data_IF_153862003485
#
_entry.id   IF_153862003485
#
_cell.length_a   1.000
_cell.length_b   1.000
_cell.length_c   1.000
_cell.angle_alpha   90.00
_cell.angle_beta   90.00
_cell.angle_gamma   90.00
#
_symmetry.space_group_name_H-M   'P 1'
#
loop_
_entity.id
_entity.type
_entity.pdbx_description
1 polymer ?
#
# COMPACT_ATOMS: atom_id res chain seq x y z
N UNK A 1 20.01 22.27 -2.39
CA UNK A 1 18.38 22.13 -1.77
C UNK A 1 17.62 21.10 -1.85
N UNK A 2 17.25 20.01 -1.32
CA UNK A 2 16.78 18.57 -1.75
C UNK A 2 15.76 17.72 -0.52
N UNK A 3 14.88 18.77 -0.11
CA UNK A 3 13.92 18.59 0.60
C UNK A 3 13.63 17.21 0.40
N UNK A 4 13.48 15.86 1.23
CA UNK A 4 12.93 14.46 1.34
C UNK A 4 11.45 14.72 1.18
N UNK A 5 10.96 15.09 -0.07
CA UNK A 5 9.60 15.00 -0.18
C UNK A 5 9.04 13.84 0.57
N UNK A 6 8.33 13.57 1.67
CA UNK A 6 7.54 12.51 1.97
C UNK A 6 6.47 11.74 0.67
N UNK A 7 6.96 10.66 0.11
CA UNK A 7 5.97 10.34 -0.92
C UNK A 7 5.12 9.20 -0.26
N UNK A 8 3.41 9.14 -0.35
CA UNK A 8 2.83 8.24 0.00
C UNK A 8 1.69 8.26 -1.21
N UNK A 9 1.37 6.76 -1.19
CA UNK A 9 0.70 6.34 -2.04
C UNK A 9 -0.63 5.48 -1.53
N UNK A 10 -1.78 6.14 -1.73
CA UNK A 10 -3.13 5.19 -0.97
C UNK A 10 -3.93 3.99 -1.94
N UNK A 11 -3.68 2.96 -1.32
CA UNK A 11 -4.80 2.01 -2.24
C UNK A 11 -6.11 1.19 -1.95
N UNK A 12 -6.74 1.38 -2.24
CA UNK A 12 -8.28 0.79 -2.10
C UNK A 12 -8.57 0.01 -3.30
N UNK A 13 -9.29 -1.48 -2.89
CA UNK A 13 -9.84 -2.10 -3.55
C UNK A 13 -10.90 -2.83 -3.44
N UNK A 14 -12.00 -2.65 -4.00
CA UNK A 14 -13.28 -3.57 -4.10
C UNK A 14 -12.74 -4.64 -4.44
N UNK A 15 -13.09 -5.94 -3.65
CA UNK A 15 -12.85 -6.96 -4.01
C UNK A 15 -14.58 -7.97 -3.56
N UNK A 16 -15.04 -8.18 -4.90
CA UNK A 16 -15.70 -8.95 -5.74
C UNK A 16 -16.38 -10.04 -5.91
N UNK A 17 -17.23 -11.24 -5.76
CA UNK A 17 -17.24 -12.14 -5.62
C UNK A 17 -16.86 -13.46 -5.45
N UNK A 18 -16.62 -12.98 -3.81
CA UNK A 18 -16.17 -13.90 -3.01
C UNK A 18 -17.52 -13.91 -1.86
N UNK A 19 -17.79 -15.45 -2.12
CA UNK A 19 -18.75 -15.68 -1.57
C UNK A 19 -19.04 -15.52 0.40
N UNK A 20 -20.25 -14.87 0.58
CA UNK A 20 -20.82 -14.72 2.02
C UNK A 20 -19.79 -15.16 3.32
N UNK A 21 -20.47 -16.90 2.91
CA UNK A 21 -19.80 -17.72 3.54
C UNK A 21 -18.05 -18.13 3.37
N UNK A 22 -17.51 -17.85 2.59
CA UNK A 22 -16.08 -18.04 2.45
C UNK A 22 -15.41 -17.20 3.29
N UNK A 23 -14.44 -17.57 3.78
CA UNK A 23 -13.12 -17.48 5.09
C UNK A 23 -11.75 -17.35 3.73
N UNK A 24 -11.59 -16.11 3.78
CA UNK A 24 -10.73 -15.47 2.83
C UNK A 24 -9.04 -16.16 4.12
N UNK A 25 -8.48 -17.06 3.80
CA UNK A 25 -7.20 -17.35 4.63
C UNK A 25 -5.88 -16.73 4.26
N UNK A 26 -6.10 -16.09 2.90
CA UNK A 26 -4.87 -14.98 2.50
C UNK A 26 -4.96 -14.24 1.11
N UNK A 27 -4.35 -13.41 1.45
CA UNK A 27 -4.53 -11.87 0.70
C UNK A 27 -2.95 -11.80 0.57
N UNK A 28 -2.42 -11.16 -0.81
CA UNK A 28 -1.34 -11.28 -1.45
C UNK A 28 -1.20 -9.65 -1.81
N UNK A 29 -0.62 -8.70 -2.03
CA UNK A 29 -0.65 -7.42 -2.46
C UNK A 29 0.92 -7.46 -3.53
N UNK A 30 0.86 -7.77 -4.51
CA UNK A 30 1.84 -7.29 -5.02
C UNK A 30 2.07 -6.39 -6.07
N UNK A 31 3.51 -5.78 -6.13
CA UNK A 31 3.81 -4.36 -6.51
C UNK A 31 5.21 -4.71 -7.66
N UNK A 32 4.69 -4.11 -8.74
CA UNK A 32 6.00 -3.74 -9.45
C UNK A 32 6.98 -3.01 -9.55
N UNK A 33 8.16 -3.27 -9.71
CA UNK A 33 9.20 -1.82 -9.08
C UNK A 33 9.84 -0.88 -10.68
N UNK A 34 9.17 -0.04 -11.50
CA UNK A 34 9.62 0.13 -11.79
C UNK A 34 10.80 0.89 -11.92
N UNK A 35 11.15 2.05 -10.81
CA UNK A 35 12.26 2.66 -10.52
C UNK A 35 12.48 2.23 -8.79
N UNK A 36 13.99 1.71 -9.16
CA UNK A 36 14.79 1.46 -7.96
C UNK A 36 14.98 2.20 -6.48
N UNK A 37 15.06 1.88 -5.37
CA UNK A 37 15.19 2.51 -4.43
C UNK A 37 15.96 1.83 -3.29
N UNK A 38 17.15 2.29 -2.80
CA UNK A 38 17.89 1.59 -1.70
C UNK A 38 16.27 1.30 -0.45
N UNK A 39 15.43 1.72 -0.34
CA UNK A 39 13.90 1.61 0.47
C UNK A 39 12.53 1.58 -0.15
N UNK A 40 11.83 0.34 -0.47
CA UNK A 40 11.12 -0.04 -0.92
C UNK A 40 10.23 0.65 -0.10
N UNK A 41 9.82 0.99 0.85
CA UNK A 41 9.17 2.00 1.60
C UNK A 41 8.32 0.89 3.04
N UNK A 42 6.97 1.39 3.21
CA UNK A 42 6.40 1.10 4.91
C UNK A 42 5.22 0.69 3.81
N UNK A 43 4.69 -0.44 4.25
CA UNK A 43 3.32 -0.55 3.89
C UNK A 43 2.10 -0.53 5.41
N UNK A 44 1.01 0.22 5.45
CA UNK A 44 0.16 0.32 6.87
C UNK A 44 -1.33 0.05 6.24
N UNK A 45 -2.04 -0.29 7.01
CA UNK A 45 -3.34 -0.39 7.24
C UNK A 45 -3.97 1.27 6.96
N UNK A 46 -4.73 1.47 6.58
CA UNK A 46 -6.09 2.58 6.25
C UNK A 46 -6.79 2.36 6.93
N UNK A 47 -7.79 3.40 7.88
CA UNK A 47 -9.43 2.17 8.26
C UNK A 47 -10.10 3.48 7.46
N UNK A 48 -9.65 4.61 7.38
CA UNK A 48 -11.10 5.34 6.54
C UNK A 48 -10.79 4.68 4.76
N UNK A 49 -11.76 3.89 4.56
CA UNK A 49 -11.80 3.73 3.33
C UNK A 49 -13.09 4.55 2.12
N UNK A 50 -13.27 5.68 2.79
CA UNK A 50 -14.19 6.85 1.80
C UNK A 50 -13.60 7.80 1.12
N UNK A 51 -12.38 7.98 1.14
CA UNK A 51 -11.65 8.97 0.07
C UNK A 51 -12.34 9.10 -1.06
N UNK A 52 -11.56 10.25 -1.72
CA UNK A 52 -12.40 10.62 -3.32
C UNK A 52 -10.78 10.21 -3.49
N UNK A 53 -10.78 9.90 -4.84
CA UNK A 53 -9.98 9.52 -5.85
C UNK A 53 -9.02 11.30 -6.21
N UNK A 54 -9.72 12.48 -5.63
CA UNK A 54 -9.22 13.82 -5.55
C UNK A 54 -8.46 14.24 -4.29
N UNK A 55 -7.68 13.44 -3.66
CA UNK A 55 -7.47 13.67 -2.19
C UNK A 55 -5.87 14.06 -2.51
N UNK A 56 -5.56 15.13 -1.79
CA UNK A 56 -4.20 16.01 -1.65
C UNK A 56 -3.37 15.53 -0.95
N UNK A 57 -2.32 16.39 -0.49
CA UNK A 57 -1.33 16.36 1.07
C UNK A 57 -1.89 16.14 1.83
N UNK A 58 -2.58 17.90 1.96
CA UNK A 58 -3.76 18.15 2.89
C UNK A 58 -4.95 17.15 3.20
N UNK A 59 -5.68 16.99 2.37
CA UNK A 59 -6.41 16.14 2.14
C UNK A 59 -6.31 14.40 2.18
N UNK A 60 -5.28 13.87 2.28
CA UNK A 60 -5.06 12.58 2.50
C UNK A 60 -5.46 12.01 3.87
N UNK A 61 -6.08 10.73 3.86
CA UNK A 61 -6.67 9.84 5.09
C UNK A 61 -5.31 10.22 5.75
N UNK A 62 -5.77 9.60 7.28
CA UNK A 62 -4.61 9.51 8.08
C UNK A 62 -4.22 7.82 7.87
N UNK A 63 -2.65 7.92 8.16
CA UNK A 63 -1.94 6.52 8.21
C UNK A 63 -2.13 6.10 9.99
N UNK A 64 -3.26 5.30 10.20
CA UNK A 64 -3.92 4.93 11.52
C UNK A 64 -4.16 3.73 11.61
N UNK A 65 -3.66 2.69 10.89
CA UNK A 65 -3.51 1.13 10.75
C UNK A 65 -2.54 0.53 11.11
N UNK A 66 -2.24 -0.86 11.58
CA UNK A 66 -1.11 -0.82 11.52
C UNK A 66 0.04 -1.73 11.07
N UNK A 67 1.24 -1.20 10.49
CA UNK A 67 2.05 -1.38 9.82
C UNK A 67 2.53 -3.17 9.46
N UNK A 68 2.17 -3.79 8.27
CA UNK A 68 1.69 -5.09 7.93
C UNK A 68 3.26 -5.15 7.20
N UNK A 69 4.08 -4.08 6.69
CA UNK A 69 5.52 -4.43 5.91
C UNK A 69 6.52 -3.73 6.21
N UNK A 70 7.61 -3.88 6.14
CA UNK A 70 8.70 -2.69 6.31
C UNK A 70 9.53 -3.66 4.55
N UNK A 71 9.68 -3.18 3.45
CA UNK A 71 10.17 -3.23 2.55
C UNK A 71 11.91 -3.15 2.53
N UNK A 72 12.26 -3.62 2.00
CA UNK A 72 14.32 -3.46 2.25
C UNK A 72 14.31 -3.03 0.43
N UNK A 73 15.45 -2.78 0.12
CA UNK A 73 15.96 -2.26 -1.16
C UNK A 73 15.11 -2.93 -2.29
N UNK A 74 14.50 -2.44 -3.05
CA UNK A 74 13.52 -2.48 -4.11
C UNK A 74 14.37 -2.41 -5.46
N UNK A 75 14.80 -3.44 -6.35
CA UNK A 75 15.50 -3.68 -7.54
C UNK A 75 14.26 -3.06 -8.83
N UNK A 76 15.05 -2.30 -9.85
CA UNK A 76 14.22 -2.45 -11.13
C UNK A 76 13.72 -3.69 -11.59
N UNK A 77 12.31 -3.99 -12.56
CA UNK A 77 11.62 -4.72 -12.80
C UNK A 77 11.52 -5.92 -11.70
N UNK A 78 11.81 -5.50 -10.71
CA UNK A 78 10.97 -7.13 -9.90
C UNK A 78 10.05 -6.83 -9.01
N UNK A 79 9.03 -7.53 -8.71
CA UNK A 79 7.85 -7.98 -7.83
C UNK A 79 8.22 -8.07 -6.28
N UNK A 80 7.17 -6.79 -5.61
CA UNK A 80 7.67 -6.92 -4.03
C UNK A 80 5.96 -7.68 -4.02
N UNK A 81 6.03 -8.95 -3.25
CA UNK A 81 4.88 -9.39 -2.52
C UNK A 81 4.68 -8.83 -0.85
N UNK A 82 3.71 -8.67 -0.72
CA UNK A 82 3.21 -8.30 0.65
C UNK A 82 2.26 -9.51 1.11
N UNK A 83 2.25 -9.87 2.23
CA UNK A 83 1.02 -10.86 3.04
C UNK A 83 0.68 -9.68 3.30
N UNK A 84 -0.94 -9.72 3.26
CA UNK A 84 -1.83 -9.44 4.22
C UNK A 84 -2.49 -9.69 5.39
N UNK A 85 -1.94 -10.91 5.65
CA UNK A 85 -2.54 -11.73 6.78
C UNK A 85 -4.05 -11.79 6.53
#
# INVERSE_FOLDING_TARGET
>A
MGGSSAKQAFLRFSVAGVPANALVQSARLRLYVTNDSTSGGIVSRVSNTSWPETITWNTRPAIDGAQIATLGAAAAKATMEIDLG
#
